data_IF_749906034687
#
_entry.id   IF_749906034687
#
_cell.length_a   1.000
_cell.length_b   1.000
_cell.length_c   1.000
_cell.angle_alpha   90.00
_cell.angle_beta   90.00
_cell.angle_gamma   90.00
#
_symmetry.space_group_name_H-M   'P 1'
#
loop_
_entity.id
_entity.type
_entity.pdbx_description
1 polymer ?
#
# COMPACT_ATOMS: atom_id res chain seq x y z
N UNK A 1 0.51 -60.41 8.12
CA UNK A 1 1.42 -59.13 7.75
C UNK A 1 0.63 -58.22 8.61
N UNK A 2 1.35 -57.35 9.00
CA UNK A 2 1.01 -55.90 10.05
C UNK A 2 1.52 -54.74 8.77
N UNK A 3 0.99 -54.46 7.89
CA UNK A 3 1.49 -53.61 7.03
C UNK A 3 0.82 -51.83 8.01
N UNK A 4 1.81 -51.16 7.97
CA UNK A 4 1.36 -49.58 8.56
C UNK A 4 1.61 -48.63 7.36
N UNK A 5 0.01 -48.58 7.47
CA UNK A 5 0.35 -47.32 6.19
C UNK A 5 0.67 -45.64 6.85
N UNK A 6 1.97 -45.16 6.52
CA UNK A 6 2.45 -43.98 6.81
C UNK A 6 2.08 -42.89 6.24
N UNK A 7 1.36 -42.20 6.62
CA UNK A 7 0.28 -41.14 6.30
C UNK A 7 1.56 -40.10 6.30
N UNK A 8 2.04 -39.91 5.04
CA UNK A 8 3.03 -38.34 4.83
C UNK A 8 1.95 -37.12 4.53
N UNK A 9 1.89 -36.18 5.91
CA UNK A 9 1.63 -34.94 5.77
C UNK A 9 2.04 -33.89 4.97
N UNK A 10 2.02 -33.79 4.01
CA UNK A 10 2.12 -32.64 3.40
C UNK A 10 1.81 -31.53 3.86
N UNK A 11 2.71 -30.19 4.69
CA UNK A 11 2.41 -28.97 5.11
C UNK A 11 2.57 -28.43 3.71
N UNK A 12 1.65 -27.97 3.37
CA UNK A 12 1.72 -27.18 2.48
C UNK A 12 1.45 -25.87 2.84
N UNK A 13 2.87 -24.89 3.39
CA UNK A 13 2.92 -23.74 3.51
C UNK A 13 2.30 -22.56 3.17
N UNK A 14 1.32 -22.38 3.49
CA UNK A 14 0.27 -21.23 2.92
C UNK A 14 1.15 -20.31 2.87
N UNK A 15 1.81 -19.45 1.38
CA UNK A 15 2.06 -17.68 1.53
C UNK A 15 0.95 -16.96 1.62
N UNK A 16 0.38 -16.61 2.90
CA UNK A 16 -0.89 -15.68 2.77
C UNK A 16 -0.35 -14.61 3.25
N UNK A 17 -0.77 -13.00 3.28
CA UNK A 17 -0.28 -11.92 3.11
C UNK A 17 -0.53 -12.21 4.77
N UNK A 18 0.55 -11.04 5.17
CA UNK A 18 0.87 -11.46 6.91
C UNK A 18 0.91 -10.18 7.30
N UNK A 19 -0.03 -9.05 6.80
CA UNK A 19 0.37 -7.65 7.40
C UNK A 19 -0.88 -7.26 8.30
N UNK A 20 -1.72 -8.00 8.63
CA UNK A 20 -3.08 -8.21 9.32
C UNK A 20 -2.42 -8.23 11.04
N UNK A 21 -1.25 -9.22 10.86
CA UNK A 21 -0.58 -9.46 12.63
C UNK A 21 -0.12 -8.54 13.06
N UNK A 22 0.14 -7.40 11.91
CA UNK A 22 1.08 -6.29 12.29
C UNK A 22 0.74 -4.80 11.99
N UNK A 23 -0.53 -4.46 11.86
CA UNK A 23 -0.95 -2.97 10.93
C UNK A 23 0.15 -2.13 11.46
N UNK A 24 1.23 -1.42 11.08
CA UNK A 24 1.84 -0.20 11.97
C UNK A 24 1.02 0.62 12.41
N UNK A 25 1.56 1.47 12.90
CA UNK A 25 0.94 2.78 13.96
C UNK A 25 0.61 3.44 12.42
N UNK A 26 -0.36 4.79 12.04
CA UNK A 26 -1.49 5.73 11.15
C UNK A 26 -0.05 5.98 10.96
N UNK A 27 1.06 6.75 11.73
CA UNK A 27 2.10 7.44 11.59
C UNK A 27 3.50 6.69 10.73
N UNK A 28 3.95 5.93 11.12
CA UNK A 28 4.58 4.93 10.19
C UNK A 28 3.85 4.75 9.25
N UNK A 29 2.78 4.10 8.79
CA UNK A 29 2.24 4.32 7.38
C UNK A 29 2.33 5.21 6.52
N UNK A 30 2.12 6.89 7.14
CA UNK A 30 2.31 7.69 6.14
C UNK A 30 3.58 8.19 5.63
N UNK A 31 4.59 8.00 7.61
CA UNK A 31 5.76 7.89 6.96
C UNK A 31 6.59 7.14 5.57
N UNK A 32 6.37 5.73 5.71
CA UNK A 32 6.88 4.60 5.03
C UNK A 32 6.76 4.96 3.72
N UNK A 33 5.16 5.48 2.94
CA UNK A 33 4.53 5.75 2.10
C UNK A 33 5.53 6.58 0.80
N UNK A 34 5.69 6.68 -0.34
CA UNK A 34 6.06 7.35 -0.56
C UNK A 34 5.04 8.95 -1.57
N UNK A 35 4.15 8.22 -2.23
CA UNK A 35 2.98 8.51 -2.13
C UNK A 35 1.68 8.63 -0.73
N UNK A 36 0.96 9.49 -0.73
CA UNK A 36 -0.34 9.66 0.20
C UNK A 36 -1.27 10.98 -0.25
N UNK A 37 -2.49 9.93 -0.88
CA UNK A 37 -3.33 11.24 -1.30
C UNK A 37 -4.70 10.57 -0.26
N UNK A 38 -5.67 11.75 -0.60
CA UNK A 38 -7.07 11.58 -0.52
C UNK A 38 -7.58 11.62 -1.61
N UNK A 39 -8.37 10.71 -2.35
CA UNK A 39 -8.85 10.25 -3.91
C UNK A 39 -10.10 9.16 -4.21
N UNK A 40 -10.82 9.96 -4.91
CA UNK A 40 -12.13 9.33 -5.67
C UNK A 40 -12.11 8.13 -6.20
N UNK A 41 -11.97 6.89 -6.42
CA UNK A 41 -12.46 5.80 -7.25
C UNK A 41 -13.03 6.43 -8.33
N UNK A 42 -12.68 6.10 -9.83
CA UNK A 42 -13.45 6.80 -10.99
C UNK A 42 -13.63 5.54 -11.30
N UNK A 43 -12.58 4.86 -11.94
CA UNK A 43 -12.26 3.40 -12.40
C UNK A 43 -11.98 2.35 -11.64
N UNK A 44 -12.43 1.38 -12.01
CA UNK A 44 -11.52 -0.03 -12.20
C UNK A 44 -11.46 -1.05 -13.36
N UNK A 45 -10.73 -1.64 -13.72
CA UNK A 45 -10.13 -2.36 -14.66
C UNK A 45 -9.21 -3.47 -13.85
N UNK A 46 -9.60 -4.95 -14.59
CA UNK A 46 -8.70 -5.96 -14.33
C UNK A 46 -7.88 -6.65 -15.75
N UNK A 47 -6.23 -6.57 -15.29
CA UNK A 47 -6.01 -6.92 -16.25
C UNK A 47 -4.65 -8.38 -15.70
N UNK A 48 -5.11 -9.22 -16.19
CA UNK A 48 -4.04 -10.27 -15.60
C UNK A 48 -4.45 -10.94 -14.27
N UNK A 49 -3.46 -10.67 -13.15
CA UNK A 49 -3.35 -10.71 -11.57
C UNK A 49 -3.32 -9.52 -10.93
N UNK A 50 -3.59 -8.51 -11.64
CA UNK A 50 -3.72 -6.67 -11.13
C UNK A 50 -5.00 -6.26 -11.60
N UNK A 51 -5.15 -5.55 -10.27
CA UNK A 51 -6.13 -4.60 -11.05
C UNK A 51 -5.76 -3.11 -10.65
N UNK A 52 -6.49 -2.13 -11.41
CA UNK A 52 -5.99 -1.07 -11.70
C UNK A 52 -7.25 0.12 -11.58
N UNK A 53 -6.86 0.84 -10.55
CA UNK A 53 -7.66 2.05 -10.49
C UNK A 53 -7.68 3.14 -11.16
N UNK A 54 -8.33 3.89 -11.28
CA UNK A 54 -8.22 4.88 -11.64
C UNK A 54 -8.38 6.10 -10.57
N UNK A 55 -7.93 7.37 -10.21
CA UNK A 55 -8.08 7.82 -9.04
C UNK A 55 -8.25 9.34 -9.63
N UNK A 56 -9.75 10.15 -9.15
CA UNK A 56 -9.42 11.71 -9.33
C UNK A 56 -8.86 12.16 -7.67
N UNK A 57 -7.95 13.45 -7.67
CA UNK A 57 -7.40 13.45 -6.20
C UNK A 57 -8.35 14.89 -5.73
N UNK A 58 -8.31 14.28 -4.68
CA UNK A 58 -9.09 15.39 -3.88
C UNK A 58 -8.16 16.33 -2.95
N UNK A 59 -7.28 15.49 -2.81
CA UNK A 59 -5.87 16.14 -2.44
C UNK A 59 -4.53 15.73 -2.25
N UNK A 60 -3.86 15.97 -2.28
CA UNK A 60 -2.13 15.20 -1.96
C UNK A 60 -1.20 15.21 -1.18
N UNK A 61 -0.80 14.78 -0.25
CA UNK A 61 -0.54 14.84 1.08
C UNK A 61 0.57 14.80 1.07
N UNK A 62 1.30 13.80 0.78
CA UNK A 62 2.57 13.73 0.26
C UNK A 62 2.93 13.18 -0.85
N UNK A 63 4.21 13.12 -1.35
CA UNK A 63 4.93 13.03 -2.63
C UNK A 63 6.79 13.11 -2.74
N UNK A 64 7.37 11.90 -2.40
CA UNK A 64 8.58 11.91 -2.44
C UNK A 64 9.57 11.49 -3.51
N UNK A 65 9.73 12.69 -4.04
CA UNK A 65 10.09 12.56 -5.78
C UNK A 65 11.76 12.90 -5.43
N UNK A 66 12.30 11.97 -6.05
CA UNK A 66 13.93 12.18 -6.41
C UNK A 66 14.43 13.29 -7.13
N UNK A 67 15.61 14.32 -5.95
CA UNK A 67 16.37 15.17 -6.31
C UNK A 67 16.16 15.57 -8.12
N UNK A 68 16.81 14.93 -8.70
CA UNK A 68 16.93 14.82 -10.21
C UNK A 68 16.10 15.14 -10.92
N UNK A 69 14.89 14.75 -10.32
CA UNK A 69 13.26 14.34 -11.37
C UNK A 69 12.84 16.15 -11.82
N UNK A 70 12.67 15.78 -13.23
CA UNK A 70 11.81 17.18 -13.53
C UNK A 70 10.38 17.46 -12.94
N UNK A 71 10.55 18.68 -12.21
CA UNK A 71 9.22 18.97 -11.24
C UNK A 71 8.03 18.77 -12.16
N UNK A 72 7.65 18.93 -13.16
CA UNK A 72 6.83 18.49 -13.76
C UNK A 72 5.98 17.22 -14.17
N UNK A 73 6.80 16.00 -13.45
CA UNK A 73 6.46 14.96 -13.96
C UNK A 73 4.82 14.59 -12.87
N UNK A 74 3.83 14.99 -13.47
CA UNK A 74 2.87 14.37 -12.29
C UNK A 74 2.66 13.26 -12.03
N UNK A 75 1.47 13.09 -10.29
CA UNK A 75 1.37 11.94 -10.31
C UNK A 75 0.46 11.48 -11.18
N UNK A 76 0.90 9.65 -11.51
CA UNK A 76 -0.01 9.18 -12.52
C UNK A 76 -1.64 8.74 -11.96
N UNK A 77 -2.49 9.10 -12.34
CA UNK A 77 -4.05 8.99 -12.40
C UNK A 77 -4.58 7.69 -11.84
N UNK A 78 -3.78 6.81 -12.66
CA UNK A 78 -3.56 5.05 -12.42
C UNK A 78 -2.90 4.70 -10.85
N UNK A 79 -3.45 3.80 -10.13
CA UNK A 79 -3.07 3.13 -9.26
C UNK A 79 -3.08 1.43 -9.61
N UNK A 80 -2.36 0.32 -8.96
CA UNK A 80 -2.49 -0.78 -9.16
C UNK A 80 -2.30 -1.31 -8.00
N UNK A 81 -2.98 -2.41 -8.22
CA UNK A 81 -2.85 -3.56 -7.12
C UNK A 81 -2.80 -5.20 -7.12
N UNK A 82 -2.74 -6.26 -6.57
CA UNK A 82 -2.77 -7.55 -6.58
C UNK A 82 -4.45 -7.82 -6.78
N UNK A 83 -4.95 -8.39 -7.66
CA UNK A 83 -6.28 -9.03 -7.76
C UNK A 83 -6.39 -10.15 -6.13
N UNK A 84 -6.04 -10.74 -5.79
CA UNK A 84 -6.01 -11.62 -4.88
C UNK A 84 -5.43 -11.18 -3.83
N UNK A 85 -6.32 -11.31 -2.35
CA UNK A 85 -6.45 -11.16 -0.94
C UNK A 85 -5.39 -11.43 -0.39
N UNK A 86 -5.25 -13.05 -1.03
CA UNK A 86 -4.30 -13.88 -0.53
C UNK A 86 -2.49 -13.51 -0.86
N UNK A 87 -2.78 -12.84 -1.58
CA UNK A 87 -1.30 -11.81 -2.71
C UNK A 87 -0.85 -10.38 -2.19
N UNK A 88 -2.10 -10.10 -0.90
CA UNK A 88 -1.91 -9.07 -0.35
C UNK A 88 -2.56 -7.75 -1.36
N UNK A 89 -3.29 -8.18 -2.37
CA UNK A 89 -4.29 -7.40 -3.17
C UNK A 89 -5.54 -6.79 -2.49
N UNK A 90 -5.56 -5.70 -2.69
CA UNK A 90 -7.11 -4.93 -2.60
C UNK A 90 -7.97 -4.76 -3.54
N UNK A 91 -8.84 -5.74 -3.97
CA UNK A 91 -9.95 -6.27 -4.84
C UNK A 91 -11.20 -5.24 -4.62
N UNK A 92 -11.46 -4.70 -3.48
CA UNK A 92 -12.65 -3.87 -3.04
C UNK A 92 -12.77 -2.59 -2.56
N UNK A 93 -11.64 -2.07 -3.44
CA UNK A 93 -12.08 -0.71 -3.64
C UNK A 93 -13.26 0.01 -4.31
N UNK A 94 -14.21 0.84 -4.09
CA UNK A 94 -15.85 1.00 -4.73
C UNK A 94 -15.40 1.95 -5.36
N UNK A 95 -15.92 1.73 -6.81
CA UNK A 95 -16.11 3.18 -7.64
C UNK A 95 -17.22 4.25 -6.92
N UNK A 96 -16.53 5.32 -7.33
CA UNK A 96 -17.63 6.72 -6.34
C UNK A 96 -17.09 7.02 -5.27
N UNK A 97 -16.37 6.10 -4.14
CA UNK A 97 -16.17 6.21 -2.99
C UNK A 97 -14.68 6.67 -3.13
N UNK A 98 -14.14 7.38 -1.83
CA UNK A 98 -13.35 7.82 -1.50
C UNK A 98 -12.24 7.39 -0.12
N UNK A 99 -11.39 7.54 -0.41
CA UNK A 99 -10.03 7.00 -0.01
C UNK A 99 -8.57 7.38 0.46
N UNK A 100 -8.27 7.28 1.54
CA UNK A 100 -6.81 7.73 1.75
C UNK A 100 -5.75 6.39 1.67
N UNK A 101 -4.95 6.89 0.26
CA UNK A 101 -4.35 5.43 -0.53
C UNK A 101 -2.59 6.25 -0.38
N UNK A 102 -2.19 5.57 0.42
CA UNK A 102 -0.69 5.34 0.19
C UNK A 102 0.08 4.36 0.12
N UNK A 103 1.26 4.67 -0.83
CA UNK A 103 2.17 3.12 -0.52
C UNK A 103 3.79 4.02 -1.72
N UNK A 104 4.44 2.78 -2.32
CA UNK A 104 5.43 3.16 -2.87
C UNK A 104 5.52 3.72 -4.15
N UNK A 105 6.20 4.75 -4.71
CA UNK A 105 6.24 5.11 -6.32
C UNK A 105 7.71 4.42 -6.63
N UNK A 106 7.26 3.63 -7.70
CA UNK A 106 8.36 2.95 -8.72
C UNK A 106 9.14 4.05 -9.85
N UNK A 107 9.75 4.61 -10.01
CA UNK A 107 10.40 5.41 -10.94
C UNK A 107 11.20 4.34 -12.26
N UNK A 108 10.19 4.80 -13.64
CA UNK A 108 11.23 4.32 -14.47
C UNK A 108 11.57 5.91 -15.24
N UNK A 109 12.41 5.32 -16.42
CA UNK A 109 12.74 6.63 -16.94
C UNK A 109 12.62 7.12 -17.37
N UNK A 110 10.50 7.16 -18.20
CA UNK A 110 9.87 7.70 -18.73
C UNK A 110 8.66 7.93 -18.22
N UNK A 111 8.13 7.13 -17.34
CA UNK A 111 7.26 7.35 -16.14
C UNK A 111 7.50 6.96 -15.23
N UNK A 112 5.87 7.10 -14.48
CA UNK A 112 6.30 6.65 -12.45
C UNK A 112 4.80 5.77 -12.27
N UNK A 113 5.05 4.40 -11.91
CA UNK A 113 3.98 3.90 -11.22
C UNK A 113 3.74 4.23 -9.92
N UNK A 114 2.37 3.65 -9.28
CA UNK A 114 1.84 3.58 -8.12
C UNK A 114 1.12 2.47 -8.08
N UNK A 115 1.67 1.80 -6.66
CA UNK A 115 1.05 0.44 -6.43
C UNK A 115 1.10 0.75 -4.66
N UNK A 116 -0.14 -0.26 -4.27
CA UNK A 116 -0.08 0.08 -2.90
C UNK A 116 -1.05 -1.93 -2.61
N UNK A 117 -0.69 -2.52 -1.38
CA UNK A 117 -1.05 -3.82 -0.76
C UNK A 117 -1.87 -3.51 0.20
N UNK A 118 -2.43 -4.93 0.96
CA UNK A 118 -2.83 -4.41 2.37
C UNK A 118 -2.13 -4.10 3.47
N UNK A 119 -0.92 -3.93 2.62
CA UNK A 119 0.15 -3.73 4.15
C UNK A 119 0.29 -2.25 3.81
N UNK A 120 -0.28 -1.38 2.90
CA UNK A 120 0.48 0.33 2.84
C UNK A 120 -1.29 0.74 3.58
N UNK A 121 -1.00 1.83 3.32
CA UNK A 121 -2.01 3.00 3.92
C UNK A 121 -3.09 2.94 2.94
N UNK A 122 -4.29 2.50 3.08
CA UNK A 122 -5.51 2.19 2.71
C UNK A 122 -6.56 2.05 4.08
N UNK A 123 -7.59 3.61 3.90
CA UNK A 123 -8.59 3.44 4.24
C UNK A 123 -9.76 4.35 3.39
N UNK A 124 -11.13 3.69 4.17
CA UNK A 124 -12.62 4.62 3.16
C UNK A 124 -12.42 6.25 4.18
N UNK A 125 -12.63 6.86 3.87
CA UNK A 125 -12.37 8.66 3.58
C UNK A 125 -13.48 8.64 4.65
N UNK A 126 -14.50 8.25 4.93
CA UNK A 126 -15.21 8.21 6.24
C UNK A 126 -14.63 7.85 7.87
N UNK A 127 -13.83 6.60 7.39
CA UNK A 127 -12.76 6.11 8.96
C UNK A 127 -11.45 7.04 8.85
N UNK A 128 -11.21 8.02 8.19
CA UNK A 128 -10.04 8.50 8.75
C UNK A 128 -10.14 9.75 9.74
N UNK A 129 -9.77 9.79 10.97
CA UNK A 129 -10.04 10.55 11.76
C UNK A 129 -9.05 11.73 10.88
N UNK A 130 -10.02 12.92 12.06
CA UNK A 130 -9.69 14.09 12.00
C UNK A 130 -8.05 14.42 12.23
N UNK A 131 -7.46 13.75 13.15
CA UNK A 131 -6.00 14.09 13.29
C UNK A 131 -5.36 13.70 11.82
N UNK A 132 -5.50 12.33 10.91
CA UNK A 132 -5.19 12.50 9.85
C UNK A 132 -5.19 13.10 9.05
N UNK A 133 -6.78 13.71 8.84
CA UNK A 133 -6.75 14.83 8.19
C UNK A 133 -5.82 16.25 8.09
N UNK A 134 -5.27 16.04 9.31
CA UNK A 134 -4.82 17.11 9.79
C UNK A 134 -3.07 16.76 9.35
N UNK A 135 -2.79 16.36 8.22
CA UNK A 135 -1.49 15.86 8.07
C UNK A 135 -0.15 16.45 8.36
N UNK A 136 0.39 17.52 8.43
CA UNK A 136 0.90 18.56 9.00
C UNK A 136 1.29 18.25 10.19
N UNK A 137 0.92 17.31 11.05
CA UNK A 137 1.16 16.99 12.43
C UNK A 137 2.21 15.95 12.09
N UNK A 138 2.56 14.53 11.28
CA UNK A 138 2.72 13.45 11.26
C UNK A 138 4.51 14.43 10.62
N UNK A 139 4.85 14.06 11.58
CA UNK A 139 6.91 14.45 11.45
C UNK A 139 7.08 13.19 11.49
N UNK A 140 8.12 13.20 10.30
CA UNK A 140 8.68 12.47 9.87
C UNK A 140 9.91 12.06 9.62
N UNK A 141 10.44 13.00 10.98
CA UNK A 141 11.79 12.37 11.17
C UNK A 141 11.92 10.69 11.65
N UNK A 142 13.37 10.21 11.38
CA UNK A 142 13.50 8.95 11.83
C UNK A 142 14.16 9.04 13.05
N UNK A 143 13.27 8.06 14.65
CA UNK A 143 13.70 7.97 15.53
C UNK A 143 14.65 7.11 15.41
N UNK A 144 15.90 7.63 15.45
CA UNK A 144 17.20 6.22 15.16
C UNK A 144 17.17 5.58 16.60
N UNK A 145 16.34 4.46 16.27
CA UNK A 145 16.55 3.34 17.53
C UNK A 145 17.81 3.08 17.48
N UNK A 146 18.54 2.51 18.36
CA UNK A 146 20.22 2.41 18.49
C UNK A 146 19.79 1.52 18.33
N UNK A 147 21.57 0.28 17.41
CA UNK A 147 21.67 -0.20 17.43
C UNK A 147 21.92 -1.27 17.83
N UNK A 148 21.26 -2.72 18.14
CA UNK A 148 21.87 -3.64 19.07
C UNK A 148 23.01 -4.30 18.78
N UNK A 149 23.28 -3.85 19.36
CA UNK A 149 24.56 -5.41 19.01
C UNK A 149 24.55 -6.08 20.22
N UNK A 150 24.56 -7.44 19.46
CA UNK A 150 24.42 -8.59 19.75
C UNK A 150 26.24 -8.96 19.98
N UNK A 151 26.36 -9.21 21.11
CA UNK A 151 27.97 -9.68 21.72
C UNK A 151 28.11 -10.90 21.43
#
# INVERSE_FOLDING_TARGET
MRGAIVFIACFAVAHACRCANRTPPLKEQFCNSNFVTHAKVTKKDVAGNLIYYDLEYEEVYKVDKPKDMPRNLWLPNEVYTGLEEKYCGVPNLEIGKEYLIGGPLVWYYDHVTMFFTQCNLIKNWTEVSEQMKNHKKFNCEIETEEPIFYE
#
